data_IF_540994614658
#
_entry.id   IF_540994614658
#
_cell.length_a   1.000
_cell.length_b   1.000
_cell.length_c   1.000
_cell.angle_alpha   90.00
_cell.angle_beta   90.00
_cell.angle_gamma   90.00
#
_symmetry.space_group_name_H-M   'P 1'
#
loop_
_entity.id
_entity.type
_entity.pdbx_description
1 polymer ?
#
# COMPACT_ATOMS: atom_id res chain seq x y z
N UNK A 1 23.84 -37.49 -20.13
CA UNK A 1 22.61 -37.48 -19.02
C UNK A 1 21.22 -37.92 -19.61
N UNK A 2 20.59 -38.82 -19.59
CA UNK A 2 18.94 -39.16 -20.20
C UNK A 2 18.25 -38.59 -20.28
N UNK A 3 17.72 -37.68 -21.18
CA UNK A 3 16.40 -37.17 -21.25
C UNK A 3 15.19 -37.70 -20.10
N UNK A 4 15.14 -39.52 -19.77
CA UNK A 4 14.34 -39.86 -19.06
C UNK A 4 14.64 -39.48 -18.20
N UNK A 5 15.19 -39.18 -17.42
CA UNK A 5 16.18 -38.47 -15.91
C UNK A 5 16.00 -37.44 -15.60
N UNK A 6 15.64 -36.98 -16.85
CA UNK A 6 15.63 -34.98 -16.66
C UNK A 6 14.42 -34.95 -16.74
N UNK A 7 13.58 -36.14 -17.34
CA UNK A 7 11.93 -36.01 -17.14
C UNK A 7 11.49 -36.10 -15.44
N UNK A 8 12.04 -37.02 -15.10
CA UNK A 8 11.81 -37.52 -14.15
C UNK A 8 12.29 -36.47 -12.79
N UNK A 9 13.41 -36.01 -12.55
CA UNK A 9 13.90 -34.82 -11.85
C UNK A 9 12.93 -33.99 -12.21
N UNK A 10 11.98 -33.52 -12.79
CA UNK A 10 11.29 -32.29 -13.47
C UNK A 10 9.66 -32.48 -12.58
N UNK A 11 9.35 -34.17 -13.01
CA UNK A 11 8.03 -34.43 -11.97
C UNK A 11 8.67 -34.18 -10.63
N UNK A 12 9.71 -34.80 -10.06
CA UNK A 12 9.73 -34.86 -8.52
C UNK A 12 9.76 -33.79 -8.03
N UNK A 13 10.34 -32.71 -8.67
CA UNK A 13 10.57 -31.41 -8.50
C UNK A 13 9.47 -30.36 -8.26
N UNK A 14 8.70 -30.60 -9.06
CA UNK A 14 7.16 -30.09 -8.94
C UNK A 14 5.85 -30.69 -7.92
N UNK A 15 6.23 -32.15 -7.39
CA UNK A 15 5.70 -32.68 -6.33
C UNK A 15 6.05 -32.31 -4.65
N UNK A 16 7.05 -31.16 -4.62
CA UNK A 16 6.85 -30.66 -3.37
C UNK A 16 5.65 -29.67 -3.19
N UNK A 17 4.78 -30.86 -2.91
CA UNK A 17 3.46 -29.73 -2.08
C UNK A 17 3.91 -29.07 -0.93
N UNK A 18 3.08 -28.03 -0.48
CA UNK A 18 3.38 -27.58 0.44
C UNK A 18 3.34 -28.27 2.12
N UNK A 19 4.62 -28.25 2.50
CA UNK A 19 4.69 -29.08 3.63
C UNK A 19 3.35 -28.68 4.70
N UNK A 20 3.08 -27.76 4.97
CA UNK A 20 2.24 -27.14 5.73
C UNK A 20 0.78 -26.56 5.69
N UNK A 21 0.12 -28.06 5.44
CA UNK A 21 -1.81 -27.65 5.01
C UNK A 21 -1.54 -26.94 6.46
N UNK A 22 -2.37 -26.01 6.58
CA UNK A 22 -2.88 -25.58 7.28
C UNK A 22 -4.53 -25.32 7.67
N UNK A 23 -5.06 -26.22 8.70
CA UNK A 23 -7.02 -25.97 8.70
C UNK A 23 -7.12 -24.44 8.61
N UNK A 24 -8.51 -23.87 7.97
CA UNK A 24 -8.94 -23.03 8.03
C UNK A 24 -9.07 -22.52 9.56
N UNK A 25 -9.62 -23.14 10.66
CA UNK A 25 -9.89 -22.64 11.69
C UNK A 25 -8.56 -22.21 12.44
N UNK A 26 -7.19 -22.97 12.14
CA UNK A 26 -6.55 -22.47 12.91
C UNK A 26 -5.78 -21.13 11.89
N UNK A 27 -5.91 -20.84 10.73
CA UNK A 27 -5.45 -19.48 10.07
C UNK A 27 -5.79 -18.43 10.82
N UNK A 28 -7.45 -18.61 11.56
CA UNK A 28 -7.87 -17.41 12.00
C UNK A 28 -7.89 -17.14 13.35
N UNK A 29 -7.10 -17.90 14.16
CA UNK A 29 -5.88 -17.98 15.05
C UNK A 29 -5.25 -16.61 15.40
N UNK A 30 -4.63 -16.60 14.19
CA UNK A 30 -3.02 -15.42 13.73
C UNK A 30 -4.51 -14.38 13.57
N UNK A 31 -3.67 -12.85 14.03
CA UNK A 31 -4.25 -11.25 13.89
C UNK A 31 -4.45 -11.47 12.39
N UNK A 32 -5.20 -10.66 11.89
CA UNK A 32 -5.33 -10.05 10.50
C UNK A 32 -4.17 -9.50 9.99
N UNK A 33 -3.96 -9.57 8.62
CA UNK A 33 -2.69 -9.11 7.97
C UNK A 33 -3.22 -7.62 7.60
N UNK A 34 -4.35 -7.72 7.61
CA UNK A 34 -4.44 -5.64 7.64
C UNK A 34 -5.46 -5.97 8.36
N UNK A 35 -6.07 -5.00 9.39
CA UNK A 35 -7.08 -4.24 10.29
C UNK A 35 -7.00 -2.61 10.51
N UNK A 36 -8.46 -1.97 9.62
CA UNK A 36 -8.26 -0.49 10.21
C UNK A 36 -9.40 -0.53 10.39
N UNK A 37 -9.46 0.63 11.33
CA UNK A 37 -10.47 1.66 11.95
C UNK A 37 -11.02 2.47 10.80
N UNK A 38 -12.43 3.00 11.22
CA UNK A 38 -12.84 3.97 10.17
C UNK A 38 -12.56 5.18 10.09
N UNK A 39 -11.38 5.32 8.78
CA UNK A 39 -10.42 6.73 9.07
C UNK A 39 -12.07 7.55 8.73
N UNK A 40 -12.89 8.12 7.65
CA UNK A 40 -13.75 9.04 7.70
C UNK A 40 -14.39 9.33 9.30
N UNK A 41 -14.75 8.49 10.04
CA UNK A 41 -14.97 8.35 11.39
C UNK A 41 -14.05 9.22 12.50
N UNK A 42 -13.12 8.64 12.25
CA UNK A 42 -11.83 9.33 12.69
C UNK A 42 -11.33 10.90 12.68
N UNK A 43 -11.76 11.22 11.51
CA UNK A 43 -11.37 13.00 11.26
C UNK A 43 -12.63 13.77 11.36
N UNK A 44 -13.75 12.66 11.32
CA UNK A 44 -14.84 13.69 11.55
C UNK A 44 -14.60 14.41 12.95
N UNK A 45 -14.32 13.49 14.11
CA UNK A 45 -13.45 13.84 15.69
C UNK A 45 -12.92 15.29 15.51
N UNK A 46 -13.01 15.75 16.41
CA UNK A 46 -12.47 17.35 16.30
C UNK A 46 -11.19 17.22 16.54
N UNK A 47 -10.22 16.41 17.41
CA UNK A 47 -8.90 15.92 17.53
C UNK A 47 -8.19 14.34 16.86
N UNK A 48 -9.08 14.18 15.79
CA UNK A 48 -8.98 12.89 15.06
C UNK A 48 -7.40 12.45 14.22
N UNK A 49 -7.05 11.98 15.29
CA UNK A 49 -5.63 11.31 15.01
C UNK A 49 -5.60 9.89 14.27
N UNK A 50 -5.43 9.86 13.31
CA UNK A 50 -5.66 8.49 12.05
C UNK A 50 -3.96 8.12 12.13
N UNK A 51 -3.58 6.70 12.19
CA UNK A 51 -1.85 6.27 11.55
C UNK A 51 -2.46 5.32 10.84
N UNK A 52 -1.60 4.55 9.97
CA UNK A 52 -1.60 3.36 9.32
C UNK A 52 0.17 3.23 9.62
N UNK A 53 0.36 1.84 10.49
CA UNK A 53 1.09 1.37 11.24
C UNK A 53 1.56 0.13 10.94
N UNK A 54 2.81 -0.37 10.64
CA UNK A 54 3.29 -1.76 10.27
C UNK A 54 3.81 -2.59 11.81
N UNK A 55 3.04 -3.58 12.39
CA UNK A 55 3.85 -3.90 13.42
C UNK A 55 4.04 -5.56 13.20
N UNK A 56 5.51 -5.66 13.82
CA UNK A 56 6.09 -6.91 14.19
C UNK A 56 5.51 -7.95 15.07
N UNK A 57 5.24 -9.33 15.04
CA UNK A 57 4.67 -10.40 15.83
C UNK A 57 6.13 -10.48 16.29
N UNK A 58 6.30 -10.62 17.68
CA UNK A 58 7.21 -11.10 18.66
C UNK A 58 7.46 -12.74 18.87
N UNK A 59 7.98 -13.50 18.31
CA UNK A 59 8.17 -15.06 18.32
C UNK A 59 8.40 -15.02 19.89
N UNK A 60 7.31 -16.67 20.07
CA UNK A 60 7.69 -17.18 21.38
C UNK A 60 7.70 -18.09 21.57
N UNK A 61 8.79 -19.32 22.08
CA UNK A 61 9.09 -20.74 21.31
C UNK A 61 7.78 -21.35 22.33
N UNK A 62 7.06 -20.83 23.25
CA UNK A 62 5.96 -21.94 23.73
C UNK A 62 4.65 -21.04 23.51
N UNK A 63 4.34 -20.52 22.62
CA UNK A 63 3.29 -19.72 22.11
C UNK A 63 2.60 -20.11 20.62
N UNK A 64 1.61 -21.07 21.06
CA UNK A 64 0.94 -21.99 19.61
C UNK A 64 0.84 -20.87 18.38
N UNK A 65 0.40 -19.95 19.05
CA UNK A 65 -0.43 -18.75 17.56
C UNK A 65 1.05 -18.22 16.67
N UNK A 66 1.80 -17.92 17.68
CA UNK A 66 3.65 -17.62 17.17
C UNK A 66 3.86 -18.60 15.80
N UNK A 67 3.83 -19.73 16.71
CA UNK A 67 4.42 -20.83 15.51
C UNK A 67 3.74 -21.38 14.55
N UNK A 68 2.03 -21.11 14.50
CA UNK A 68 1.69 -21.07 13.42
C UNK A 68 1.94 -20.02 12.21
N UNK A 69 1.78 -18.59 12.86
CA UNK A 69 2.47 -17.42 12.53
C UNK A 69 3.54 -17.79 11.29
N UNK A 70 4.72 -18.41 11.89
CA UNK A 70 6.13 -18.81 12.14
C UNK A 70 6.14 -19.41 10.77
N UNK A 71 5.53 -21.18 10.77
CA UNK A 71 5.14 -21.39 10.05
C UNK A 71 4.87 -21.25 8.63
N UNK A 72 3.34 -20.71 8.62
CA UNK A 72 2.43 -20.21 7.40
C UNK A 72 3.26 -19.01 6.82
N UNK A 73 4.05 -18.06 7.45
CA UNK A 73 5.12 -17.26 6.73
C UNK A 73 6.22 -17.72 6.45
N UNK A 74 6.48 -19.13 6.28
CA UNK A 74 7.87 -19.18 5.98
C UNK A 74 7.76 -19.36 4.65
N UNK A 75 6.69 -19.66 3.68
CA UNK A 75 6.51 -20.25 2.35
C UNK A 75 5.75 -18.41 1.73
N UNK A 76 7.16 -17.60 1.43
CA UNK A 76 6.87 -16.09 0.81
C UNK A 76 6.09 -16.48 -0.46
N UNK A 77 6.31 -17.34 -1.33
CA UNK A 77 6.11 -17.87 -2.91
C UNK A 77 4.31 -17.91 -2.60
N UNK A 78 3.69 -18.62 -1.49
CA UNK A 78 2.32 -18.93 -1.41
C UNK A 78 1.56 -18.15 -0.53
N UNK A 79 2.20 -17.61 0.07
CA UNK A 79 1.68 -17.04 1.59
C UNK A 79 1.94 -15.44 1.60
N UNK A 80 0.83 -14.97 2.25
CA UNK A 80 1.57 -13.57 2.79
C UNK A 80 2.59 -13.96 4.36
N UNK A 81 2.77 -12.52 4.32
CA UNK A 81 3.95 -12.84 5.76
C UNK A 81 3.32 -12.19 6.89
N UNK A 82 2.33 -13.03 7.71
CA UNK A 82 1.86 -12.83 8.86
C UNK A 82 2.92 -12.40 10.04
N UNK A 83 4.16 -12.67 10.11
CA UNK A 83 5.06 -11.87 10.81
C UNK A 83 5.57 -10.51 11.19
N UNK A 84 4.89 -9.78 9.85
CA UNK A 84 4.48 -8.39 10.02
C UNK A 84 3.22 -7.87 9.56
N UNK A 85 2.50 -7.44 10.56
CA UNK A 85 0.83 -7.07 10.36
C UNK A 85 0.68 -5.39 10.22
N UNK A 86 -0.59 -5.24 9.26
CA UNK A 86 -0.61 -3.16 9.04
C UNK A 86 -1.97 -3.22 10.05
N UNK A 87 -1.95 -2.18 10.83
CA UNK A 87 -3.12 -1.30 10.91
C UNK A 87 -3.55 -0.18 10.89
N UNK A 88 -4.17 0.26 10.51
CA UNK A 88 -5.03 2.02 10.40
C UNK A 88 -5.62 1.72 11.70
N UNK A 89 -5.36 2.86 12.44
CA UNK A 89 -5.99 3.08 13.75
C UNK A 89 -6.08 4.57 13.68
N UNK A 90 -7.19 4.78 14.55
CA UNK A 90 -7.73 6.24 15.10
C UNK A 90 -7.56 6.02 16.77
N UNK A 91 -6.19 7.04 17.04
CA UNK A 91 -5.21 6.87 17.93
C UNK A 91 -5.87 7.26 18.77
N UNK A 92 -6.73 8.12 18.60
CA UNK A 92 -7.78 9.17 19.69
C UNK A 92 -8.95 8.59 20.13
N UNK A 93 -9.41 7.54 19.52
CA UNK A 93 -10.78 6.61 19.82
C UNK A 93 -10.28 5.00 20.51
N UNK A 94 -9.07 4.73 19.93
CA UNK A 94 -8.69 3.42 20.23
C UNK A 94 -7.63 3.28 21.09
N UNK A 95 -6.68 4.47 21.49
CA UNK A 95 -6.05 4.53 22.34
C UNK A 95 -6.33 5.51 23.39
N UNK A 96 -7.15 5.39 24.01
CA UNK A 96 -8.12 6.40 25.12
C UNK A 96 -7.01 7.14 26.22
N UNK A 97 -5.74 6.33 26.50
CA UNK A 97 -5.78 6.57 27.49
C UNK A 97 -4.22 7.56 28.13
N UNK A 98 -4.25 8.56 27.00
CA UNK A 98 -3.30 9.37 26.77
C UNK A 98 -4.55 11.28 26.05
N UNK A 99 -3.91 12.33 26.60
CA UNK A 99 -3.74 13.32 26.32
C UNK A 99 -2.97 13.40 24.70
N UNK A 100 -3.61 13.07 23.61
CA UNK A 100 -3.21 13.11 22.64
C UNK A 100 -3.15 14.82 21.40
N UNK A 101 -3.58 15.68 22.38
CA UNK A 101 -3.16 16.77 22.13
C UNK A 101 -2.14 17.44 21.84
N UNK A 102 -1.80 17.61 20.62
CA UNK A 102 -0.19 17.89 19.84
C UNK A 102 0.91 16.65 20.94
N UNK A 103 0.45 15.48 20.46
CA UNK A 103 2.21 14.40 20.32
C UNK A 103 2.80 14.77 19.27
N UNK A 104 4.28 14.98 19.24
CA UNK A 104 4.99 14.66 18.86
C UNK A 104 5.30 13.24 18.13
N UNK A 105 5.80 13.21 17.03
CA UNK A 105 6.71 11.73 16.58
C UNK A 105 6.77 11.10 17.44
N UNK A 106 7.39 11.05 17.94
CA UNK A 106 8.53 10.39 19.17
C UNK A 106 7.54 10.10 20.78
N UNK A 107 6.66 10.65 21.17
CA UNK A 107 5.40 10.45 22.09
C UNK A 107 4.27 9.17 20.98
N UNK A 108 4.20 9.55 19.96
CA UNK A 108 2.98 8.71 18.88
C UNK A 108 3.77 7.79 18.69
N UNK A 109 4.99 7.50 18.68
CA UNK A 109 5.42 6.28 18.50
C UNK A 109 4.83 5.75 19.87
N UNK A 110 5.29 5.76 20.98
CA UNK A 110 5.11 5.07 22.24
C UNK A 110 4.18 4.59 22.53
N UNK A 111 2.85 5.88 22.20
CA UNK A 111 1.75 5.58 22.47
C UNK A 111 0.73 4.72 21.22
N UNK A 112 1.63 4.34 20.46
CA UNK A 112 1.04 3.38 19.35
C UNK A 112 1.64 1.89 19.77
N UNK A 113 2.89 1.67 20.39
CA UNK A 113 3.45 0.54 20.60
C UNK A 113 3.37 0.21 21.46
N UNK A 114 2.33 0.50 22.82
CA UNK A 114 1.80 0.44 23.94
C UNK A 114 0.76 -0.12 23.86
N UNK A 115 -0.29 0.90 23.50
CA UNK A 115 -1.63 0.39 22.45
C UNK A 115 -2.29 -0.76 21.97
N UNK A 116 -0.99 -0.85 20.59
CA UNK A 116 -1.33 -2.18 20.09
C UNK A 116 -0.81 -3.60 20.24
N UNK A 117 0.07 -3.34 21.38
CA UNK A 117 0.79 -4.11 21.76
C UNK A 117 -0.26 -5.40 22.82
N UNK A 118 -0.67 -4.41 23.54
CA UNK A 118 -2.20 -4.38 24.52
C UNK A 118 -3.14 -5.25 23.75
N UNK A 119 -3.56 -4.50 23.01
CA UNK A 119 -5.25 -4.40 22.38
C UNK A 119 -4.65 -5.82 21.72
N UNK A 120 -3.74 -6.43 20.59
CA UNK A 120 -3.39 -7.42 20.02
C UNK A 120 -3.06 -8.56 20.84
N UNK A 121 -2.11 -8.35 21.91
CA UNK A 121 -2.02 -9.36 23.33
C UNK A 121 -3.20 -9.79 23.66
N UNK A 122 -4.27 -8.88 24.01
CA UNK A 122 -5.82 -9.35 24.51
C UNK A 122 -6.43 -10.36 23.61
N UNK A 123 -6.50 -10.48 22.16
CA UNK A 123 -7.42 -10.73 21.48
C UNK A 123 -6.71 -12.01 21.33
N UNK A 124 -5.65 -12.10 20.33
CA UNK A 124 -4.79 -12.89 20.06
C UNK A 124 -3.72 -13.67 20.79
N UNK A 125 -3.29 -12.88 22.23
CA UNK A 125 -2.31 -13.76 23.30
C UNK A 125 -1.25 -13.80 22.55
N UNK A 126 -0.77 -12.52 21.24
CA UNK A 126 0.73 -12.68 20.95
C UNK A 126 1.06 -11.02 21.14
N UNK A 127 2.60 -11.03 21.75
CA UNK A 127 2.87 -9.59 22.20
C UNK A 127 3.48 -9.29 19.95
N UNK A 128 3.71 -7.66 20.50
CA UNK A 128 3.98 -7.13 19.01
C UNK A 128 5.03 -5.89 19.32
N UNK A 129 5.33 -5.59 18.21
CA UNK A 129 6.40 -4.19 18.47
C UNK A 129 6.10 -3.32 17.52
N UNK A 130 5.87 -2.18 17.20
CA UNK A 130 5.54 -1.23 16.04
C UNK A 130 6.50 -0.98 15.16
N UNK A 131 7.37 -1.60 13.98
CA UNK A 131 8.64 -1.57 13.42
C UNK A 131 8.41 -0.31 12.40
N UNK A 132 7.09 0.62 12.43
CA UNK A 132 7.19 1.18 10.76
C UNK A 132 5.83 1.71 10.98
N UNK A 133 6.09 3.43 11.29
CA UNK A 133 4.95 3.87 11.28
C UNK A 133 4.87 4.87 9.48
N UNK A 134 3.61 4.40 8.56
CA UNK A 134 4.09 4.77 7.55
C UNK A 134 3.50 6.13 7.58
N UNK A 135 2.26 6.57 7.85
CA UNK A 135 1.49 7.60 7.35
C UNK A 135 0.64 7.84 8.77
N UNK A 136 0.62 8.98 9.26
CA UNK A 136 -0.42 9.85 10.56
C UNK A 136 -0.89 10.85 9.83
N UNK A 137 -2.11 11.05 10.13
CA UNK A 137 -3.03 12.24 9.98
C UNK A 137 -4.03 12.62 10.82
N UNK A 138 -4.20 14.19 11.01
CA UNK A 138 -4.66 14.78 12.26
C UNK A 138 -5.58 15.60 11.50
N UNK A 139 -6.85 15.69 11.97
CA UNK A 139 -8.31 16.04 11.48
C UNK A 139 -8.03 17.95 11.80
N UNK A 140 -6.82 18.07 12.71
CA UNK A 140 -6.72 19.52 12.79
C UNK A 140 -5.87 20.02 11.72
N UNK A 141 -4.94 19.22 10.89
CA UNK A 141 -3.42 19.19 10.49
C UNK A 141 -4.69 19.65 9.20
N UNK A 142 -4.45 21.11 8.49
CA UNK A 142 -4.81 21.31 7.37
C UNK A 142 -3.78 20.31 6.56
N UNK A 143 -4.24 19.57 5.02
CA UNK A 143 -3.37 18.61 4.37
C UNK A 143 -2.08 19.78 3.59
N UNK A 144 -1.75 20.00 4.41
CA UNK A 144 -0.26 20.28 3.79
C UNK A 144 0.20 19.31 2.54
N UNK A 145 -0.27 20.00 1.46
CA UNK A 145 -0.07 18.88 0.29
C UNK A 145 1.07 19.07 0.07
N UNK A 146 2.30 18.47 0.60
CA UNK A 146 3.82 19.01 0.45
C UNK A 146 4.21 18.77 -1.06
N UNK A 147 4.34 19.90 -1.62
CA UNK A 147 4.19 19.38 -2.81
C UNK A 147 5.54 19.58 -3.85
N UNK A 148 5.73 18.00 -3.64
CA UNK A 148 7.44 17.82 -3.97
C UNK A 148 7.67 18.38 -5.23
N UNK A 149 9.00 17.95 -6.14
CA UNK A 149 9.65 18.04 -7.27
C UNK A 149 9.04 17.63 -8.23
N UNK A 150 8.50 16.55 -7.41
CA UNK A 150 8.02 15.49 -8.51
C UNK A 150 6.87 16.08 -9.39
N UNK A 151 5.69 16.31 -8.33
CA UNK A 151 4.34 17.18 -8.74
C UNK A 151 4.62 18.90 -9.59
N UNK A 152 5.58 19.32 -9.43
CA UNK A 152 6.03 20.03 -10.52
C UNK A 152 6.32 19.68 -11.50
N UNK A 153 7.47 18.52 -11.73
CA UNK A 153 7.79 17.87 -12.91
C UNK A 153 6.92 17.57 -13.73
N UNK A 154 5.63 17.08 -12.79
CA UNK A 154 4.88 16.15 -13.77
C UNK A 154 3.36 17.37 -13.90
N UNK A 155 3.31 18.43 -13.48
CA UNK A 155 2.71 19.72 -13.85
C UNK A 155 3.05 20.10 -15.34
N UNK A 156 4.79 20.43 -15.36
CA UNK A 156 5.74 20.76 -16.30
C UNK A 156 5.33 19.74 -18.28
N UNK A 157 5.38 18.46 -17.14
CA UNK A 157 5.03 17.66 -18.63
C UNK A 157 3.41 17.82 -19.39
N UNK A 158 2.33 17.75 -18.29
CA UNK A 158 1.11 17.68 -18.47
C UNK A 158 1.44 18.99 -19.34
N UNK A 159 1.79 20.23 -19.31
CA UNK A 159 2.32 21.61 -20.09
C UNK A 159 2.27 21.58 -21.33
N UNK A 160 3.53 20.80 -21.07
CA UNK A 160 4.27 20.55 -22.54
C UNK A 160 3.61 19.41 -23.38
N UNK A 161 2.86 18.65 -22.93
CA UNK A 161 1.79 17.70 -23.88
C UNK A 161 0.68 18.62 -24.58
N UNK A 162 0.45 19.17 -23.71
CA UNK A 162 -0.87 20.34 -24.19
C UNK A 162 -0.36 21.24 -24.86
N UNK A 163 0.72 22.00 -24.86
CA UNK A 163 1.51 22.44 -26.07
C UNK A 163 1.27 22.00 -27.01
N UNK A 164 1.76 20.62 -27.12
CA UNK A 164 2.54 19.83 -28.55
C UNK A 164 0.61 19.62 -29.01
N UNK A 165 -0.79 19.19 -28.21
CA UNK A 165 -1.15 18.74 -29.01
C UNK A 165 -1.80 19.88 -29.53
N UNK A 166 -2.01 21.39 -28.88
CA UNK A 166 -2.94 22.30 -29.74
C UNK A 166 -1.77 23.16 -31.11
N UNK A 167 -0.72 23.07 -31.01
CA UNK A 167 0.48 23.06 -32.04
C UNK A 167 0.24 22.44 -33.01
N UNK A 168 -0.06 20.95 -33.16
CA UNK A 168 -0.42 20.09 -33.85
C UNK A 168 -1.37 20.39 -34.36
N UNK A 169 -2.63 20.36 -33.87
CA UNK A 169 -3.88 20.69 -34.54
C UNK A 169 -4.04 22.30 -35.80
N UNK A 170 -2.75 23.33 -34.86
CA UNK A 170 -3.36 24.34 -35.35
C UNK A 170 -2.20 23.74 -36.58
N UNK A 171 -0.93 22.96 -37.10
CA UNK A 171 -0.49 22.57 -38.18
C UNK A 171 -1.01 22.00 -39.55
N UNK A 172 -1.89 20.72 -38.21
CA UNK A 172 -2.69 20.18 -39.13
C UNK A 172 -4.07 21.33 -40.24
N UNK A 173 -4.51 21.65 -39.42
CA UNK A 173 -5.90 23.15 -39.84
C UNK A 173 -4.58 23.38 -40.92
N UNK A 174 -3.60 24.17 -40.86
CA UNK A 174 -2.53 25.18 -41.63
C UNK A 174 -2.19 24.01 -42.50
N UNK A 175 -2.43 23.02 -42.27
CA UNK A 175 -1.94 21.94 -44.00
C UNK A 175 -2.93 21.60 -45.01
N UNK A 176 -3.96 21.06 -44.38
CA UNK A 176 -5.30 21.13 -44.52
C UNK A 176 -5.84 22.60 -45.38
N UNK A 177 -5.90 23.41 -45.15
CA UNK A 177 -6.06 24.40 -45.98
C UNK A 177 -5.27 25.13 -46.88
N UNK A 178 -3.71 24.82 -47.16
CA UNK A 178 -3.00 24.98 -47.92
C UNK A 178 -2.87 23.55 -49.33
N UNK A 179 -3.49 22.40 -49.02
CA UNK A 179 -4.24 21.41 -49.56
C UNK A 179 -5.61 21.79 -50.35
N UNK A 180 -6.60 22.01 -49.93
CA UNK A 180 -7.42 23.19 -50.71
C UNK A 180 -7.31 23.84 -51.35
N UNK A 181 -6.21 24.83 -51.18
CA UNK A 181 -5.89 26.23 -51.75
C UNK A 181 -4.98 25.75 -53.09
N UNK A 182 -4.15 24.55 -53.22
CA UNK A 182 -3.43 23.87 -54.47
C UNK A 182 -4.00 23.27 -54.82
N UNK A 183 -5.43 22.44 -54.28
CA UNK A 183 -6.51 21.67 -55.30
C UNK A 183 -6.96 22.91 -56.35
N UNK A 184 -7.41 23.99 -55.56
CA UNK A 184 -8.46 24.71 -56.31
C UNK A 184 -7.42 25.66 -57.19
N UNK A 185 -6.24 25.95 -56.94
CA UNK A 185 -5.79 26.40 -58.01
C UNK A 185 -5.14 25.86 -59.08
N UNK A 186 -4.97 24.49 -59.46
CA UNK A 186 -4.92 23.99 -60.25
C UNK A 186 -6.03 23.33 -61.50
N UNK A 187 -7.58 23.26 -60.95
CA UNK A 187 -8.81 23.10 -61.15
C UNK A 187 -8.78 24.37 -62.17
N UNK A 188 -8.27 25.54 -61.46
CA UNK A 188 -8.37 26.88 -62.22
C UNK A 188 -7.34 27.25 -63.53
N UNK A 189 -6.09 25.98 -63.76
CA UNK A 189 -5.47 26.44 -65.07
C UNK A 189 -6.20 25.26 -65.96
N UNK A 190 -6.98 24.68 -65.71
CA UNK A 190 -7.66 23.30 -66.68
C UNK A 190 -8.55 23.78 -67.49
N UNK A 191 -9.02 25.40 -67.29
CA UNK A 191 -10.31 25.60 -67.73
C UNK A 191 -9.97 27.05 -68.92
#
# INVERSE_FOLDING_TARGET
MNIKYFVILLFFGLCCGDPYFLNVTEYFRMPPLFELDNYEQCMASENGVFCVVAVDVITEPDNDVTNIITKYSANKLKRFNHSIIERGICVTRSCTRQNIKNLNMEDLKIVLSECLNETIYDEYKVKTKVSRINYCNNSKRQVDVDVDIGDWIFAIIILIIFFCITKLEQVYLKRAERSKIKKFSRLTQLY
#
